data_IF_494820577640
#
_entry.id   IF_494820577640
#
_cell.length_a   1.000
_cell.length_b   1.000
_cell.length_c   1.000
_cell.angle_alpha   90.00
_cell.angle_beta   90.00
_cell.angle_gamma   90.00
#
_symmetry.space_group_name_H-M   'P 1'
#
loop_
_entity.id
_entity.type
_entity.pdbx_description
1 polymer ?
#
# COMPACT_ATOMS: atom_id res chain seq x y z
N UNK A 1 10.89 10.82 10.09
CA UNK A 1 9.91 10.23 9.64
C UNK A 1 9.77 10.10 7.80
N UNK A 2 9.45 9.25 7.24
CA UNK A 2 9.54 9.05 6.03
C UNK A 2 7.94 8.66 5.90
N UNK A 3 6.90 9.16 5.03
CA UNK A 3 5.87 8.96 4.88
C UNK A 3 5.79 8.95 2.98
N UNK A 4 5.30 7.48 2.56
CA UNK A 4 5.41 7.38 1.04
C UNK A 4 3.60 7.16 0.45
N UNK A 5 3.20 7.92 -0.61
CA UNK A 5 1.81 7.24 -1.24
C UNK A 5 1.92 6.46 -2.29
N UNK A 6 1.26 5.82 -2.18
CA UNK A 6 1.10 4.57 -3.55
C UNK A 6 -0.41 4.62 -4.18
N UNK A 7 -0.62 5.97 -5.71
CA UNK A 7 -2.09 5.52 -5.90
C UNK A 7 -1.86 4.53 -6.79
N UNK A 8 -3.64 4.35 -7.00
CA UNK A 8 -4.39 3.48 -7.52
C UNK A 8 -4.30 3.43 -8.82
N UNK A 9 -4.10 2.01 -9.27
CA UNK A 9 -3.61 1.86 -10.46
C UNK A 9 -4.02 1.13 -11.46
N UNK A 10 -4.57 0.42 -12.61
CA UNK A 10 -5.02 -0.29 -13.50
C UNK A 10 -4.17 -1.21 -14.54
N UNK A 11 -4.24 -2.76 -14.27
CA UNK A 11 -3.96 -3.37 -14.65
C UNK A 11 -4.38 -4.09 -16.26
N UNK A 12 -3.75 -4.51 -16.75
CA UNK A 12 -3.89 -4.61 -18.36
C UNK A 12 -4.20 -3.78 -19.34
N UNK A 13 -4.81 -2.80 -18.56
CA UNK A 13 -5.57 -1.50 -19.83
C UNK A 13 -6.51 -2.08 -20.80
N UNK A 14 -7.06 -3.35 -20.76
CA UNK A 14 -8.03 -4.19 -21.50
C UNK A 14 -7.33 -4.78 -22.24
N UNK A 15 -5.89 -4.67 -23.16
CA UNK A 15 -5.37 -4.93 -24.22
C UNK A 15 -3.97 -5.64 -24.19
N UNK A 16 -2.87 -5.44 -23.12
CA UNK A 16 -1.91 -5.93 -22.83
C UNK A 16 -1.93 -6.85 -21.27
N UNK A 17 -2.98 -8.28 -21.68
CA UNK A 17 -2.51 -9.22 -20.48
C UNK A 17 -1.64 -9.16 -19.57
N UNK A 18 -1.36 -9.08 -18.36
CA UNK A 18 0.19 -9.64 -17.21
C UNK A 18 1.12 -8.31 -17.59
N UNK A 19 1.15 -7.52 -19.00
CA UNK A 19 2.15 -6.77 -19.64
C UNK A 19 2.29 -5.72 -19.84
N UNK A 20 1.02 -4.93 -19.08
CA UNK A 20 0.73 -3.66 -19.28
C UNK A 20 0.10 -3.11 -17.82
N UNK A 21 -0.16 -1.47 -17.30
CA UNK A 21 -0.55 -1.25 -16.48
C UNK A 21 -0.49 0.62 -16.52
N UNK A 22 -1.16 0.96 -15.75
CA UNK A 22 -1.05 2.71 -15.58
C UNK A 22 -1.52 2.83 -14.21
N UNK A 23 -1.07 3.81 -13.35
CA UNK A 23 -1.21 4.36 -12.17
C UNK A 23 -2.29 5.56 -13.13
N UNK A 24 -2.71 5.89 -11.74
CA UNK A 24 -4.05 7.59 -12.01
C UNK A 24 -4.39 8.36 -11.33
N UNK A 25 -4.14 9.54 -11.30
CA UNK A 25 -4.91 10.95 -10.32
C UNK A 25 -6.40 10.76 -10.74
N UNK A 26 -7.01 11.22 -10.20
CA UNK A 26 -7.70 12.24 -9.81
C UNK A 26 -8.06 13.72 -10.23
N UNK A 27 -8.73 14.09 -11.21
CA UNK A 27 -8.81 15.07 -11.94
C UNK A 27 -9.27 16.38 -10.91
N UNK A 28 -10.05 15.87 -10.02
CA UNK A 28 -10.33 17.02 -8.66
C UNK A 28 -9.21 16.64 -7.63
N UNK A 29 -7.64 16.44 -7.78
CA UNK A 29 -6.78 16.13 -6.66
C UNK A 29 -7.50 15.73 -5.38
N UNK A 30 -7.89 14.87 -5.58
CA UNK A 30 -8.47 13.43 -3.98
C UNK A 30 -7.24 12.67 -4.48
N UNK A 31 -7.11 12.11 -3.15
CA UNK A 31 -6.35 11.31 -3.44
C UNK A 31 -6.82 9.56 -3.16
N UNK A 32 -6.46 8.66 -4.15
CA UNK A 32 -6.99 7.30 -4.82
C UNK A 32 -5.47 6.48 -4.72
N UNK A 33 -5.94 6.65 -3.12
CA UNK A 33 -4.70 4.98 -2.98
C UNK A 33 -4.17 5.05 -1.58
N UNK A 34 -3.40 4.21 -1.26
CA UNK A 34 -2.92 4.21 0.41
C UNK A 34 -1.46 4.89 0.57
N UNK A 35 -1.16 4.69 1.99
CA UNK A 35 -0.11 5.46 2.75
C UNK A 35 0.69 4.54 3.40
N UNK A 36 1.92 4.61 3.46
CA UNK A 36 2.27 4.01 4.08
C UNK A 36 3.65 4.95 4.98
N UNK A 37 3.89 5.05 6.17
CA UNK A 37 4.64 6.03 7.21
C UNK A 37 5.56 5.25 7.66
N UNK A 38 7.24 5.54 8.34
CA UNK A 38 7.95 4.98 8.37
C UNK A 38 8.64 5.67 9.55
N UNK A 39 8.76 5.38 10.55
CA UNK A 39 9.86 6.22 11.39
C UNK A 39 11.09 4.99 12.31
N UNK A 40 11.74 5.47 12.49
CA UNK A 40 13.01 4.98 13.25
C UNK A 40 12.17 4.25 14.80
N UNK A 41 12.52 3.14 15.38
CA UNK A 41 12.21 2.30 16.45
C UNK A 41 13.29 1.30 16.60
N UNK A 42 12.93 1.02 17.88
CA UNK A 42 13.80 -0.03 18.75
C UNK A 42 13.73 -1.45 18.55
N UNK A 43 12.11 -1.67 17.82
CA UNK A 43 11.51 -2.77 17.78
C UNK A 43 10.39 -2.50 16.28
N UNK A 44 10.15 -3.47 15.36
CA UNK A 44 9.24 -3.23 14.76
C UNK A 44 7.80 -3.29 15.16
N UNK A 45 7.30 -2.38 14.49
CA UNK A 45 5.98 -2.63 15.06
C UNK A 45 5.08 -2.33 13.81
N UNK A 46 3.82 -2.62 13.21
CA UNK A 46 2.80 -2.39 12.14
C UNK A 46 1.32 -1.94 12.79
N UNK A 47 1.30 -0.54 12.29
CA UNK A 47 -0.18 0.10 13.54
C UNK A 47 -0.82 0.24 12.06
N UNK A 48 -1.91 -0.29 11.63
CA UNK A 48 -3.32 0.05 10.48
C UNK A 48 -3.88 0.87 10.49
N UNK A 49 -4.68 1.75 10.10
CA UNK A 49 -5.13 2.84 10.16
C UNK A 49 -6.16 2.62 8.64
N UNK A 50 -7.19 3.67 8.83
CA UNK A 50 -7.96 4.17 7.61
C UNK A 50 -9.27 3.46 7.58
N UNK A 51 -9.89 4.01 6.30
CA UNK A 51 -11.63 3.81 6.03
C UNK A 51 -11.60 1.92 5.89
N UNK A 52 -10.51 1.12 5.61
CA UNK A 52 -10.87 -0.48 5.43
C UNK A 52 -9.82 -1.23 6.39
N UNK A 53 -9.46 -1.08 7.30
CA UNK A 53 -8.92 -1.10 8.40
C UNK A 53 -9.55 -2.67 9.10
N UNK A 54 -10.83 -2.73 9.10
CA UNK A 54 -11.50 -3.87 9.25
C UNK A 54 -11.44 -4.77 8.33
N UNK A 55 -11.04 -4.70 6.85
CA UNK A 55 -10.56 -6.22 5.65
C UNK A 55 -9.17 -6.21 6.02
N UNK A 56 -8.35 -6.07 6.80
CA UNK A 56 -7.18 -6.57 6.64
C UNK A 56 -7.08 -7.93 7.59
N UNK A 57 -6.16 -8.62 7.26
CA UNK A 57 -5.70 -10.08 8.11
C UNK A 57 -5.97 -9.91 9.62
N UNK A 58 -6.59 -10.49 10.50
CA UNK A 58 -6.72 -10.59 12.14
C UNK A 58 -5.07 -10.85 12.52
N UNK A 59 -4.08 -12.01 11.80
CA UNK A 59 -2.69 -11.94 12.03
C UNK A 59 -1.78 -11.33 11.01
N UNK A 60 -1.13 -10.14 11.66
CA UNK A 60 -0.47 -9.33 11.86
C UNK A 60 0.50 -9.66 10.91
N UNK A 61 1.19 -10.86 10.51
CA UNK A 61 2.15 -11.63 9.74
C UNK A 61 1.75 -11.86 8.48
N UNK A 62 0.29 -12.38 8.14
CA UNK A 62 -0.11 -11.73 6.69
C UNK A 62 -0.32 -10.68 6.02
N UNK A 63 -0.40 -9.41 6.69
CA UNK A 63 -0.43 -8.30 6.22
C UNK A 63 0.64 -8.10 5.30
N UNK A 64 0.18 -7.14 3.92
CA UNK A 64 1.42 -7.69 2.75
C UNK A 64 2.69 -6.59 3.56
N UNK A 65 2.15 -5.27 3.76
CA UNK A 65 2.87 -4.63 4.41
C UNK A 65 4.34 -5.03 5.26
N UNK A 66 3.81 -5.97 6.73
CA UNK A 66 4.34 -6.99 7.50
C UNK A 66 5.04 -8.13 6.63
N UNK A 67 4.86 -8.12 5.48
CA UNK A 67 5.79 -9.21 4.77
C UNK A 67 6.90 -8.23 3.80
N UNK A 68 6.02 -6.97 3.44
CA UNK A 68 7.31 -6.30 2.53
C UNK A 68 8.79 -5.83 3.97
N UNK A 69 8.62 -5.57 4.81
CA UNK A 69 9.61 -5.27 6.04
C UNK A 69 10.03 -6.55 5.94
N UNK A 70 9.55 -7.83 6.06
CA UNK A 70 10.32 -8.91 6.70
C UNK A 70 11.48 -9.47 5.11
N UNK A 71 10.55 -9.10 4.30
CA UNK A 71 11.51 -8.82 3.26
C UNK A 71 12.77 -8.19 2.59
N UNK A 72 12.95 -6.82 3.45
CA UNK A 72 13.74 -6.06 3.05
C UNK A 72 14.25 -6.16 4.07
N UNK A 73 14.28 -6.31 5.31
CA UNK A 73 14.94 -6.10 6.29
C UNK A 73 15.67 -7.65 6.58
#
# INVERSE_FOLDING_TARGET
>A
MVKVYAPASIGNVSVGFDVLGAAVSPIDGQLLGDCVTVEAAQEFQLHSKGRFVSKLPSDAKQNIVYQCWELFC
#
